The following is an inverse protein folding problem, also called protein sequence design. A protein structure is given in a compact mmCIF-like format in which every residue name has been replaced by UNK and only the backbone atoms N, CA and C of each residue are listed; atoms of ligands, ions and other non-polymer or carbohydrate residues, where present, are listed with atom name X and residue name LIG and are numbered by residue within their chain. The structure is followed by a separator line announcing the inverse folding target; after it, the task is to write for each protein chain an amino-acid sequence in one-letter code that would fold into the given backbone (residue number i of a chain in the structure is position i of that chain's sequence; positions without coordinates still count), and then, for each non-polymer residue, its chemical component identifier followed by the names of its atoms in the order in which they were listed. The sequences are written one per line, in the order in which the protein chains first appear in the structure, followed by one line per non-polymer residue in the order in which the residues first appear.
data_IF_920371579759
#
_entry.id   IF_920371579759
#
_cell.length_a   1.000
_cell.length_b   1.000
_cell.length_c   1.000
_cell.angle_alpha   90.00
_cell.angle_beta   90.00
_cell.angle_gamma   90.00
#
_symmetry.space_group_name_H-M   'P 1'
#
loop_
_entity.id
_entity.type
_entity.pdbx_description
1 polymer ?
#
# COMPACT_ATOMS: atom_id res chain seq x y z
N UNK A 1 -14.37 -13.68 -3.84
CA UNK A 1 -15.53 -12.65 -3.56
C UNK A 1 -15.60 -11.85 -5.24
N UNK A 2 -14.86 -11.22 -5.37
CA UNK A 2 -14.83 -10.00 -6.59
C UNK A 2 -15.51 -10.76 -7.94
N UNK A 3 -15.29 -12.28 -7.91
CA UNK A 3 -15.65 -12.85 -9.51
C UNK A 3 -17.18 -13.29 -8.91
N UNK A 4 -17.69 -13.32 -7.59
CA UNK A 4 -18.69 -13.98 -7.31
C UNK A 4 -19.70 -12.83 -7.23
N UNK A 5 -19.24 -11.76 -6.89
CA UNK A 5 -19.85 -10.18 -6.67
C UNK A 5 -20.43 -10.10 -8.57
N UNK A 6 -19.24 -10.41 -9.23
CA UNK A 6 -19.88 -9.76 -10.80
C UNK A 6 -20.64 -10.73 -11.17
N UNK A 7 -20.50 -12.34 -10.89
CA UNK A 7 -21.02 -13.00 -11.49
C UNK A 7 -23.20 -12.99 -11.12
N UNK A 8 -22.72 -12.53 -9.77
CA UNK A 8 -24.01 -12.52 -8.88
C UNK A 8 -25.01 -11.23 -9.67
N UNK A 9 -24.14 -10.30 -9.81
CA UNK A 9 -24.36 -8.83 -10.22
C UNK A 9 -25.12 -9.21 -11.42
N UNK A 10 -24.01 -9.91 -12.32
CA UNK A 10 -24.70 -10.38 -13.97
C UNK A 10 -26.11 -10.96 -14.28
N UNK A 11 -26.49 -12.16 -13.41
CA UNK A 11 -27.60 -12.52 -13.55
C UNK A 11 -28.92 -11.77 -12.63
N UNK A 12 -28.41 -11.18 -11.77
CA UNK A 12 -29.48 -10.11 -10.51
C UNK A 12 -30.32 -9.13 -12.03
N UNK A 13 -29.23 -8.78 -12.62
CA UNK A 13 -29.50 -7.24 -13.36
C UNK A 13 -30.19 -8.20 -14.67
N UNK A 14 -29.70 -8.78 -15.37
CA UNK A 14 -30.23 -9.46 -16.25
C UNK A 14 -31.58 -9.94 -16.01
N UNK A 15 -32.22 -10.48 -15.11
CA UNK A 15 -33.77 -11.14 -14.61
C UNK A 15 -34.29 -9.87 -14.41
N UNK A 16 -33.77 -8.57 -13.78
CA UNK A 16 -34.11 -7.32 -12.91
C UNK A 16 -34.80 -6.37 -13.98
N UNK A 17 -33.81 -6.53 -14.97
CA UNK A 17 -33.93 -5.89 -17.02
C UNK A 17 -35.20 -6.19 -17.39
N UNK A 18 -35.15 -7.93 -17.53
CA UNK A 18 -36.12 -8.62 -18.35
C UNK A 18 -37.63 -8.04 -17.90
N UNK A 19 -37.51 -7.95 -16.32
CA UNK A 19 -38.93 -7.58 -15.50
C UNK A 19 -39.17 -6.27 -15.87
N UNK A 20 -37.94 -5.38 -16.28
CA UNK A 20 -38.58 -3.67 -16.63
C UNK A 20 -37.52 -2.68 -15.64
N UNK A 21 -36.83 -3.55 -14.75
CA UNK A 21 -36.44 -2.37 -13.84
C UNK A 21 -35.21 -2.20 -14.29
N UNK A 22 -35.18 -0.84 -14.76
CA UNK A 22 -33.49 -0.08 -15.18
C UNK A 22 -32.45 -0.18 -14.50
N UNK A 23 -32.79 0.43 -13.17
CA UNK A 23 -31.56 0.14 -11.90
C UNK A 23 -32.12 -0.69 -10.57
N UNK A 24 -31.45 -1.97 -10.61
CA UNK A 24 -31.98 -2.60 -9.97
C UNK A 24 -31.24 -2.54 -8.48
N UNK A 25 -31.46 -2.65 -7.27
CA UNK A 25 -31.33 -2.85 -5.92
C UNK A 25 -30.36 -3.91 -5.60
N UNK A 26 -28.87 -4.10 -5.42
CA UNK A 26 -28.50 -5.47 -5.36
C UNK A 26 -29.22 -6.49 -4.27
N UNK A 27 -29.51 -7.62 -4.65
CA UNK A 27 -30.46 -8.84 -4.01
C UNK A 27 -29.63 -9.02 -1.98
N UNK A 28 -30.72 -9.75 -1.52
CA UNK A 28 -30.25 -9.86 -0.18
C UNK A 28 -28.70 -11.04 -0.15
N UNK A 29 -29.14 -11.76 -1.01
CA UNK A 29 -27.47 -12.28 -1.56
C UNK A 29 -26.54 -11.97 -1.77
N UNK A 30 -26.15 -10.83 -2.47
CA UNK A 30 -25.33 -9.91 -3.21
C UNK A 30 -24.70 -9.25 -1.68
N UNK A 31 -26.05 -8.45 -0.74
CA UNK A 31 -25.65 -7.91 0.35
C UNK A 31 -24.74 -8.71 1.17
N UNK A 32 -25.54 -9.80 1.46
CA UNK A 32 -24.86 -10.87 2.45
C UNK A 32 -23.13 -10.95 1.79
N UNK A 33 -22.95 -11.60 0.58
CA UNK A 33 -21.72 -11.75 -0.39
C UNK A 33 -20.90 -10.95 0.09
N UNK A 34 -21.32 -9.47 -0.20
CA UNK A 34 -20.16 -7.60 0.06
C UNK A 34 -20.03 -8.09 1.44
N UNK A 35 -21.02 -8.16 2.96
CA UNK A 35 -20.75 -7.72 4.32
C UNK A 35 -19.84 -9.06 4.49
N UNK A 36 -19.47 -10.20 3.88
CA UNK A 36 -18.63 -11.23 4.49
C UNK A 36 -17.45 -10.42 3.84
N UNK A 37 -17.23 -10.16 2.15
CA UNK A 37 -15.79 -9.84 1.88
C UNK A 37 -15.17 -8.66 2.98
N UNK A 38 -16.18 -7.55 3.24
CA UNK A 38 -15.89 -6.91 3.93
C UNK A 38 -15.22 -6.72 5.47
N UNK A 39 -15.51 -7.86 5.90
CA UNK A 39 -15.34 -8.39 7.46
C UNK A 39 -14.60 -9.12 7.23
N UNK A 40 -14.14 -10.37 6.09
CA UNK A 40 -12.53 -10.63 5.84
C UNK A 40 -11.44 -9.74 5.61
N UNK A 41 -11.98 -8.53 5.04
CA UNK A 41 -10.82 -7.38 4.52
C UNK A 41 -10.58 -7.15 6.16
N UNK A 42 -11.43 -6.32 7.03
CA UNK A 42 -11.15 -6.12 7.85
C UNK A 42 -10.64 -6.62 8.76
N UNK A 43 -10.79 -8.17 9.03
CA UNK A 43 -10.14 -8.93 9.97
C UNK A 43 -8.75 -8.66 9.59
N UNK A 44 -8.58 -9.02 8.01
CA UNK A 44 -6.93 -9.29 7.90
C UNK A 44 -6.55 -7.71 8.15
N UNK A 45 -6.72 -6.86 7.94
CA UNK A 45 -6.04 -5.43 8.73
C UNK A 45 -6.19 -5.29 10.03
N UNK A 46 -6.67 -5.61 10.87
CA UNK A 46 -6.41 -5.91 12.09
C UNK A 46 -5.36 -6.62 12.09
N UNK A 47 -5.41 -8.05 11.45
CA UNK A 47 -3.66 -8.84 12.45
C UNK A 47 -2.71 -7.83 11.65
N UNK A 48 -2.30 -7.72 9.96
CA UNK A 48 -1.39 -7.00 9.38
C UNK A 48 -1.42 -5.53 10.11
N UNK A 49 -1.82 -4.95 10.72
CA UNK A 49 -1.21 -3.76 11.09
C UNK A 49 -0.82 -4.00 12.89
N UNK A 50 -1.65 -5.17 13.83
CA UNK A 50 -0.98 -5.72 14.88
C UNK A 50 -0.03 -6.14 14.58
N UNK A 51 0.70 -7.09 13.33
CA UNK A 51 1.92 -7.81 13.07
C UNK A 51 2.77 -6.55 13.15
N UNK A 52 2.64 -5.36 12.60
CA UNK A 52 3.62 -4.20 12.39
C UNK A 52 3.80 -3.85 13.63
N UNK A 53 2.93 -3.32 14.62
CA UNK A 53 3.19 -2.78 15.97
C UNK A 53 4.14 -4.13 16.83
N UNK A 54 3.35 -5.02 16.25
CA UNK A 54 4.00 -6.14 17.33
C UNK A 54 5.93 -6.49 17.33
N UNK A 55 6.02 -5.84 15.58
CA UNK A 55 7.04 -6.17 15.27
C UNK A 55 8.40 -4.85 15.67
N UNK A 56 7.33 -3.94 15.87
CA UNK A 56 8.18 -2.16 15.79
C UNK A 56 8.38 -2.36 17.39
N UNK A 57 7.43 -3.00 18.01
CA UNK A 57 7.75 -3.08 20.01
C UNK A 57 9.00 -4.06 20.12
N UNK A 58 9.03 -5.29 19.48
CA UNK A 58 10.02 -6.07 19.36
C UNK A 58 11.46 -5.94 19.45
N UNK A 59 11.63 -4.23 18.37
CA UNK A 59 12.65 -3.89 17.82
C UNK A 59 13.10 -2.25 18.13
N UNK A 60 12.46 -2.33 18.95
CA UNK A 60 12.77 -1.02 19.74
C UNK A 60 12.36 0.28 18.73
N UNK A 61 11.15 0.10 17.64
CA UNK A 61 11.03 1.28 16.63
C UNK A 61 9.92 2.23 17.27
N UNK A 62 10.51 3.70 17.66
CA UNK A 62 9.93 4.55 17.78
C UNK A 62 9.01 5.51 16.89
N UNK A 63 9.66 5.40 15.49
CA UNK A 63 8.74 6.16 14.51
C UNK A 63 8.45 4.91 13.32
N UNK A 64 7.15 4.87 12.65
CA UNK A 64 6.86 4.23 11.42
C UNK A 64 6.76 5.42 10.84
N UNK A 65 7.61 5.34 9.65
CA UNK A 65 7.16 6.54 8.11
C UNK A 65 6.54 5.72 7.10
N UNK A 66 5.48 6.20 6.59
CA UNK A 66 4.02 5.51 5.69
C UNK A 66 3.91 6.26 4.69
N UNK A 67 4.12 5.99 3.07
CA UNK A 67 4.19 6.74 2.08
C UNK A 67 2.49 7.59 2.08
N UNK A 68 2.63 8.85 1.77
CA UNK A 68 1.23 9.75 1.71
C UNK A 68 0.67 9.19 0.14
N UNK A 69 -0.14 8.36 0.23
CA UNK A 69 -1.15 8.20 -1.26
C UNK A 69 -2.26 8.66 -0.89
N UNK A 70 -2.44 10.00 -0.20
CA UNK A 70 -4.18 10.35 -0.47
C UNK A 70 -4.33 11.25 -2.31
N UNK A 71 -3.33 11.57 -2.60
CA UNK A 71 -3.75 12.32 -3.87
C UNK A 71 -2.87 11.31 -4.80
N UNK A 72 -3.02 10.27 -4.69
CA UNK A 72 -2.26 9.18 -5.59
C UNK A 72 -3.42 8.56 -7.03
N UNK A 73 -4.73 9.35 -7.00
CA UNK A 73 -6.23 9.28 -7.58
C UNK A 73 -5.93 10.53 -8.18
N UNK A 74 -5.26 11.85 -8.31
CA UNK A 74 -5.58 12.91 -8.71
C UNK A 74 -4.96 13.03 -9.52
N UNK A 75 -5.73 13.16 -11.04
CA UNK A 75 -5.45 13.71 -12.26
C UNK A 75 -4.47 12.66 -12.85
N UNK A 76 -4.68 11.37 -12.46
CA UNK A 76 -4.41 10.17 -13.49
C UNK A 76 -5.44 9.09 -13.87
N UNK A 77 -5.38 8.99 -15.08
CA UNK A 77 -6.19 7.75 -15.73
C UNK A 77 -4.99 6.83 -16.05
N UNK A 78 -5.41 5.77 -15.51
CA UNK A 78 -4.29 3.82 -15.45
C UNK A 78 -5.68 3.19 -16.41
N UNK A 79 -6.56 3.44 -16.80
CA UNK A 79 -7.27 2.92 -17.54
C UNK A 79 -8.24 1.85 -16.24
N UNK A 80 -9.69 1.91 -16.91
CA UNK A 80 -10.73 1.21 -16.03
C UNK A 80 -10.72 0.20 -14.72
N UNK A 81 -9.91 -0.84 -15.36
CA UNK A 81 -9.45 -1.95 -14.33
C UNK A 81 -8.38 -1.63 -13.23
N UNK A 82 -7.19 -0.11 -13.60
CA UNK A 82 -6.27 0.00 -12.77
C UNK A 82 -7.13 0.68 -11.54
N UNK A 83 -7.84 2.11 -12.12
CA UNK A 83 -8.23 2.72 -11.25
C UNK A 83 -9.41 2.37 -10.45
N UNK A 84 -10.21 1.12 -10.86
CA UNK A 84 -11.40 0.21 -9.97
C UNK A 84 -10.67 -0.52 -8.77
N UNK A 85 -9.35 -0.93 -9.39
CA UNK A 85 -8.74 -1.75 -8.02
C UNK A 85 -7.65 -0.75 -7.17
N UNK A 86 -7.66 0.57 -7.36
CA UNK A 86 -6.97 1.90 -6.92
C UNK A 86 -8.38 2.39 -5.92
N UNK A 87 -9.51 2.03 -6.07
CA UNK A 87 -10.22 2.77 -5.33
C UNK A 87 -10.85 1.62 -4.47
N UNK A 88 -10.80 0.36 -5.05
CA UNK A 88 -10.94 -0.99 -4.07
C UNK A 88 -10.20 -1.16 -2.93
N UNK A 89 -9.08 -0.57 -2.86
CA UNK A 89 -7.96 -0.56 -1.42
C UNK A 89 -7.64 0.24 -0.30
N UNK A 90 -8.24 -0.22 0.39
CA UNK A 90 -8.71 0.58 2.05
C UNK A 90 -7.59 1.23 2.38
N UNK A 91 -6.71 2.29 1.84
CA UNK A 91 -5.56 2.75 2.59
C UNK A 91 -6.14 3.91 3.91
N UNK A 92 -7.71 4.38 3.51
CA UNK A 92 -7.71 5.17 5.29
C UNK A 92 -7.71 4.22 6.23
N UNK A 93 -8.27 3.34 6.07
CA UNK A 93 -8.65 2.25 6.92
C UNK A 93 -7.07 1.73 7.59
N UNK A 94 -6.13 1.17 6.64
CA UNK A 94 -4.98 1.05 7.03
C UNK A 94 -4.04 1.85 7.97
N UNK A 95 -4.13 3.40 7.84
CA UNK A 95 -3.67 4.25 7.87
C UNK A 95 -4.28 4.69 9.30
N UNK A 96 -5.62 4.79 9.37
CA UNK A 96 -6.25 4.86 10.78
C UNK A 96 -5.73 3.65 11.65
N UNK A 97 -5.91 1.93 10.97
CA UNK A 97 -5.72 1.36 12.50
C UNK A 97 -3.87 1.42 12.56
N UNK A 98 -3.42 2.12 11.96
CA UNK A 98 -1.58 2.16 12.41
C UNK A 98 -1.70 3.08 13.28
N UNK A 99 -2.62 4.00 12.94
CA UNK A 99 -2.47 5.72 13.40
C UNK A 99 -2.66 5.25 15.48
N UNK A 100 -3.82 4.70 15.25
CA UNK A 100 -4.55 4.73 17.16
C UNK A 100 -3.34 3.34 17.63
N UNK A 101 -3.34 2.03 17.15
CA UNK A 101 -2.15 1.38 17.86
C UNK A 101 -1.28 1.19 17.54
N UNK A 102 -0.34 2.38 16.99
CA UNK A 102 1.33 2.70 17.04
C UNK A 102 1.10 3.67 18.18
N UNK A 103 0.05 4.80 18.10
CA UNK A 103 0.11 5.39 19.45
C UNK A 103 -0.32 5.40 21.10
N UNK A 104 -0.93 3.78 20.94
CA UNK A 104 -1.14 3.49 21.85
C UNK A 104 0.33 2.09 22.71
N UNK A 105 1.53 2.40 21.70
CA UNK A 105 2.21 2.48 21.84
C UNK A 105 4.07 3.11 22.21
N UNK A 106 2.81 4.43 22.27
CA UNK A 106 3.96 5.49 21.88
C UNK A 106 5.05 5.64 20.72
N UNK A 107 4.44 4.78 19.63
CA UNK A 107 5.18 5.21 18.45
C UNK A 107 4.28 6.00 17.70
N UNK A 108 5.16 6.73 17.29
CA UNK A 108 4.94 7.89 16.03
C UNK A 108 4.37 7.29 14.51
N UNK A 109 3.43 7.34 13.82
CA UNK A 109 3.34 7.64 12.61
C UNK A 109 3.63 8.80 11.90
N UNK A 110 4.33 8.91 10.92
CA UNK A 110 4.54 9.62 9.81
C UNK A 110 4.44 9.56 8.72
N UNK A 111 4.09 10.55 7.81
CA UNK A 111 3.10 10.59 6.43
C UNK A 111 4.78 11.21 5.65
N UNK A 112 4.66 10.49 4.55
CA UNK A 112 5.71 11.03 3.64
C UNK A 112 5.83 11.25 2.41
N UNK A 113 5.85 12.03 1.10
CA UNK A 113 5.78 12.24 -0.18
C UNK A 113 5.99 10.93 -0.65
N UNK A 114 5.61 10.21 -1.74
CA UNK A 114 6.35 9.04 -2.11
C UNK A 114 6.86 9.29 -3.76
N UNK A 115 7.01 10.69 -4.18
CA UNK A 115 7.77 11.33 -4.95
C UNK A 115 9.12 10.59 -5.60
N UNK A 116 9.49 9.89 -6.40
CA UNK A 116 10.39 9.53 -7.48
C UNK A 116 11.12 8.43 -6.18
N UNK A 117 10.33 7.89 -5.19
CA UNK A 117 11.32 7.09 -4.04
C UNK A 117 11.57 5.51 -4.97
N UNK A 118 10.42 5.38 -5.67
CA UNK A 118 11.32 4.40 -6.51
C UNK A 118 11.47 4.37 -7.39
N UNK A 119 12.09 5.38 -8.18
CA UNK A 119 13.16 5.01 -9.16
C UNK A 119 14.48 5.85 -9.07
N UNK A 120 14.40 6.31 -8.05
CA UNK A 120 16.03 6.75 -7.23
C UNK A 120 16.89 5.36 -6.19
N UNK A 121 18.34 5.34 -7.14
CA UNK A 121 19.21 4.71 -6.44
C UNK A 121 18.95 4.62 -5.06
N UNK A 122 19.08 3.20 -4.04
CA UNK A 122 19.79 3.90 -2.70
C UNK A 122 21.02 5.01 -2.38
N UNK A 123 21.76 4.84 -3.38
CA UNK A 123 22.84 5.29 -3.03
C UNK A 123 23.28 7.26 -4.01
N UNK A 124 22.01 7.37 -3.98
CA UNK A 124 21.77 8.39 -4.87
C UNK A 124 22.06 9.68 -3.26
N UNK A 125 22.50 10.74 -3.43
CA UNK A 125 22.52 12.04 -2.46
C UNK A 125 21.42 12.40 -2.13
N UNK A 126 20.40 12.46 -2.75
CA UNK A 126 19.21 13.04 -2.80
C UNK A 126 18.00 12.45 -3.46
N UNK A 127 16.33 11.93 -2.66
CA UNK A 127 15.40 11.44 -3.61
C UNK A 127 14.68 12.84 -4.48
N UNK A 128 15.09 13.11 -5.52
CA UNK A 128 14.44 13.95 -6.38
C UNK A 128 14.80 13.55 -7.95
N UNK A 129 13.80 14.30 -8.58
CA UNK A 129 12.88 13.95 -9.72
C UNK A 129 14.58 13.64 -11.21
N UNK A 130 15.68 14.64 -10.70
CA UNK A 130 17.24 15.04 -11.28
C UNK A 130 17.87 13.45 -10.60
N UNK A 131 17.63 12.64 -9.77
CA UNK A 131 18.63 11.25 -9.97
C UNK A 131 17.31 10.15 -10.21
N UNK A 132 16.44 10.38 -10.24
CA UNK A 132 15.27 9.41 -10.90
C UNK A 132 15.83 8.94 -11.87
N UNK A 133 15.94 7.25 -11.83
CA UNK A 133 16.04 6.56 -13.15
C UNK A 133 14.98 5.43 -13.60
N UNK A 134 14.16 5.70 -14.67
CA UNK A 134 13.07 4.13 -14.63
C UNK A 134 13.89 3.24 -15.15
N UNK A 135 14.99 3.33 -15.99
CA UNK A 135 15.15 2.23 -16.33
C UNK A 135 15.79 0.90 -15.61
N UNK A 136 16.45 1.85 -14.02
CA UNK A 136 16.80 0.71 -13.22
C UNK A 136 15.50 -0.12 -12.23
N UNK A 137 14.49 -0.09 -12.46
CA UNK A 137 13.22 -0.97 -12.69
C UNK A 137 12.92 -1.93 -13.87
N UNK A 138 14.04 -3.09 -14.00
CA UNK A 138 14.18 -3.70 -15.54
C UNK A 138 13.04 -4.66 -15.36
N UNK A 139 12.64 -4.91 -14.34
CA UNK A 139 11.54 -6.33 -14.02
C UNK A 139 10.47 -5.99 -12.90
N UNK A 140 9.47 -6.09 -12.71
CA UNK A 140 8.67 -6.24 -11.53
C UNK A 140 8.87 -6.42 -10.34
N UNK A 141 9.26 -5.84 -9.48
CA UNK A 141 9.87 -6.24 -7.99
C UNK A 141 11.23 -6.07 -7.84
N UNK A 142 11.85 -6.05 -9.09
CA UNK A 142 13.54 -5.75 -8.89
C UNK A 142 14.06 -4.41 -9.49
N UNK A 143 14.58 -4.05 -8.91
CA UNK A 143 15.57 -2.79 -9.03
C UNK A 143 16.94 -2.72 -9.09
N UNK A 144 17.57 -2.04 -9.91
CA UNK A 144 18.89 -3.14 -10.66
C UNK A 144 19.77 -1.25 -10.79
N UNK A 145 20.59 -1.07 -10.18
CA UNK A 145 21.95 -0.25 -10.12
C UNK A 145 23.39 -0.98 -10.26
N UNK A 146 24.39 0.15 -10.30
CA UNK A 146 25.57 -0.11 -10.90
C UNK A 146 26.49 -1.13 -9.88
N UNK A 147 25.78 -1.13 -8.39
CA UNK A 147 26.17 -1.83 -7.95
C UNK A 147 25.95 -2.65 -7.25
N UNK A 148 24.54 -3.07 -7.14
CA UNK A 148 23.26 -4.63 -6.98
C UNK A 148 22.06 -4.61 -7.01
N UNK A 149 21.66 -5.37 -6.72
CA UNK A 149 20.39 -5.86 -7.41
C UNK A 149 19.61 -5.69 -5.78
N UNK A 150 18.53 -4.75 -6.13
CA UNK A 150 17.37 -4.68 -4.95
C UNK A 150 16.10 -5.18 -4.73
N UNK A 151 15.73 -5.64 -3.83
CA UNK A 151 14.25 -5.74 -4.11
C UNK A 151 13.18 -4.07 -4.11
N UNK A 152 13.02 -3.85 -5.34
CA UNK A 152 12.10 -2.37 -5.55
C UNK A 152 11.08 -1.96 -4.45
N UNK A 153 10.18 -2.85 -3.73
CA UNK A 153 9.72 -2.02 -2.64
C UNK A 153 10.26 -1.67 -1.60
N UNK A 154 11.71 -2.17 -1.20
CA UNK A 154 12.54 -2.36 -0.30
C UNK A 154 13.07 -0.60 -0.44
N UNK A 155 13.83 -0.46 -1.64
CA UNK A 155 14.32 0.61 -2.33
C UNK A 155 13.25 1.86 -2.23
N UNK A 156 11.83 1.41 -2.28
CA UNK A 156 10.81 2.91 -2.26
C UNK A 156 10.81 3.42 -1.12
N UNK A 157 10.47 2.02 0.30
CA UNK A 157 10.53 1.99 1.35
C UNK A 157 11.74 3.05 1.72
N UNK A 158 12.53 2.50 1.60
CA UNK A 158 14.04 2.94 1.81
C UNK A 158 14.45 4.84 1.28
N UNK A 159 13.60 4.95 0.30
CA UNK A 159 13.40 6.32 -0.27
C UNK A 159 12.97 6.97 0.90
N UNK A 160 11.43 6.76 0.75
CA UNK A 160 10.51 7.73 1.50
C UNK A 160 11.06 7.62 2.98
N UNK A 161 12.00 6.72 4.01
CA UNK A 161 12.91 7.21 5.17
C UNK A 161 13.76 8.30 4.89
N UNK A 162 14.56 8.20 3.50
CA UNK A 162 15.65 9.00 3.65
C UNK A 162 15.18 10.56 3.54
N UNK A 163 13.81 10.95 2.60
CA UNK A 163 13.45 11.85 2.34
C UNK A 163 13.02 12.16 3.71
N UNK A 164 12.11 11.57 4.74
CA UNK A 164 11.73 12.25 5.85
C UNK A 164 12.93 12.70 6.42
N UNK A 165 14.08 11.89 6.82
CA UNK A 165 15.14 12.19 8.01
C UNK A 165 15.94 13.71 7.59
N UNK A 166 15.43 14.11 5.46
CA UNK A 166 16.41 15.27 5.06
C UNK A 166 15.17 16.51 5.40
N UNK A 167 13.97 15.94 5.77
CA UNK A 167 12.97 17.24 5.92
C UNK A 167 12.88 17.08 7.40
N UNK A 168 13.76 16.54 7.85
CA UNK A 168 14.15 16.78 9.25
C UNK A 168 15.44 17.55 10.03
N UNK A 169 16.05 17.95 8.88
CA UNK A 169 17.64 18.34 8.79
C UNK A 169 18.75 17.67 9.39
N UNK A 170 18.29 15.70 9.31
CA UNK A 170 18.87 14.81 9.86
C UNK A 170 19.44 14.02 8.83
N UNK A 171 20.42 14.39 8.53
CA UNK A 171 21.21 13.44 7.43
C UNK A 171 22.13 12.34 8.38
N UNK A 172 21.36 11.31 8.70
CA UNK A 172 22.21 9.98 8.77
C UNK A 172 21.87 8.86 7.49
N UNK A 173 23.43 8.33 7.44
CA UNK A 173 23.95 7.29 6.24
C UNK A 173 23.05 5.79 7.37
N UNK A 174 22.31 6.05 6.88
CA UNK A 174 21.08 4.71 6.70
C UNK A 174 21.78 3.35 6.39
N UNK A 175 22.46 2.57 6.90
CA UNK A 175 22.11 1.27 6.27
C UNK A 175 21.53 0.87 4.82
N UNK A 176 22.26 0.20 3.81
CA UNK A 176 21.48 0.16 2.42
C UNK A 176 21.26 -1.81 2.56
N UNK A 177 21.60 -2.31 3.91
CA UNK A 177 22.10 -3.79 4.15
C UNK A 177 20.62 -4.56 4.43
N UNK A 178 20.06 -5.56 3.92
CA UNK A 178 19.11 -5.76 3.69
C UNK A 178 17.88 -5.76 2.45
N UNK A 179 18.17 -4.59 1.58
CA UNK A 179 17.16 -4.33 0.53
C UNK A 179 17.21 -5.24 -0.43
N UNK A 180 18.19 -6.28 -0.49
CA UNK A 180 17.83 -7.35 -1.67
C UNK A 180 17.09 -8.24 -0.60
N UNK A 181 16.94 -8.44 0.30
CA UNK A 181 16.20 -9.33 0.77
C UNK A 181 15.42 -8.92 1.88
N UNK A 182 14.24 -8.52 2.20
CA UNK A 182 13.77 -8.06 3.13
C UNK A 182 13.49 -9.13 3.71
N UNK A 183 12.29 -9.26 5.06
CA UNK A 183 12.23 -9.49 5.67
C UNK A 183 10.96 -9.77 5.68
N UNK A 184 10.43 -10.74 5.50
CA UNK A 184 8.82 -11.25 4.75
C UNK A 184 8.05 -12.15 6.81
N UNK A 185 7.43 -11.07 6.90
CA UNK A 185 6.39 -11.04 7.80
C UNK A 185 5.08 -11.55 7.13
N UNK A 186 4.91 -13.65 7.74
CA UNK A 186 3.52 -14.01 6.87
C UNK A 186 2.34 -13.90 7.98
N UNK A 187 1.39 -12.95 8.24
CA UNK A 187 -0.08 -13.19 8.91
C UNK A 187 -0.66 -14.67 8.45
N UNK A 188 -1.60 -15.26 9.35
CA UNK A 188 -2.39 -15.90 9.24
C UNK A 188 -3.62 -15.18 8.52
N UNK A 189 -4.19 -15.94 7.52
CA UNK A 189 -5.59 -15.38 7.03
C UNK A 189 -6.49 -16.13 7.87
#
# INVERSE_FOLDING_TARGET
YDKEIARLGHQWNSCQSAGGIKYPKPSKHMLKVYKKKRNCIHDYLHKVTRAVVNYCKANDIHTVIIGDITNIRRNKNLGKVTNQKLHALPYAKIYGMLEYKLAMHGITLAKQTEEYSSQCSPHAPQVTKEYAKKCNRTNRGLYKDQLSVYNADAVGAYNIMRKYFAGCGKEKKISVTGLSSPLIIKVAV
#
